data_IF_568781509411
#
_entry.id   IF_568781509411
#
_cell.length_a   1.000
_cell.length_b   1.000
_cell.length_c   1.000
_cell.angle_alpha   90.00
_cell.angle_beta   90.00
_cell.angle_gamma   90.00
#
_symmetry.space_group_name_H-M   'P 1'
#
loop_
_entity.id
_entity.type
_entity.pdbx_description
1 polymer ?
#
# COMPACT_ATOMS: atom_id res chain seq x y z
N UNK A 1 -11.76 -10.80 22.58
CA UNK A 1 -10.85 -11.77 22.10
C UNK A 1 -10.58 -11.60 20.14
N UNK A 2 -9.52 -10.83 20.31
CA UNK A 2 -7.79 -11.07 20.37
C UNK A 2 -7.29 -12.29 19.87
N UNK A 3 -6.33 -12.51 19.01
CA UNK A 3 -5.11 -11.69 19.25
C UNK A 3 -4.11 -11.91 17.72
N UNK A 4 -4.68 -12.27 16.62
CA UNK A 4 -3.96 -12.74 15.59
C UNK A 4 -2.71 -11.99 14.56
N UNK A 5 -2.59 -10.59 14.54
CA UNK A 5 -2.29 -9.93 14.26
C UNK A 5 -0.65 -9.30 15.15
N UNK A 6 -1.03 -10.20 16.66
CA UNK A 6 0.23 -9.84 17.41
C UNK A 6 0.88 -10.67 17.56
N UNK A 7 0.31 -12.09 16.77
CA UNK A 7 1.82 -12.97 17.19
C UNK A 7 2.46 -13.29 16.35
N UNK A 8 2.56 -12.29 15.17
CA UNK A 8 3.73 -12.84 13.97
C UNK A 8 4.87 -11.89 13.88
N UNK A 9 5.08 -10.80 15.47
CA UNK A 9 6.37 -10.63 15.46
C UNK A 9 6.81 -10.40 17.04
N UNK A 10 6.74 -11.25 17.63
CA UNK A 10 8.05 -11.77 18.31
C UNK A 10 8.92 -11.05 17.77
N UNK A 11 10.10 -10.55 18.21
CA UNK A 11 11.33 -10.42 18.38
C UNK A 11 12.05 -8.86 18.12
N UNK A 12 11.52 -7.84 18.92
CA UNK A 12 12.35 -6.99 18.64
C UNK A 12 11.91 -5.88 19.71
N UNK A 13 11.37 -6.41 21.37
CA UNK A 13 11.37 -5.64 22.49
C UNK A 13 12.72 -4.53 22.80
N UNK A 14 12.31 -3.41 22.50
CA UNK A 14 13.54 -2.31 22.89
C UNK A 14 12.72 -1.70 23.98
N UNK A 15 14.08 -1.23 24.82
CA UNK A 15 13.48 -0.26 25.77
C UNK A 15 13.55 1.26 26.14
N UNK A 16 12.23 1.68 26.74
CA UNK A 16 12.22 2.94 26.65
C UNK A 16 13.86 3.86 26.83
N UNK A 17 14.88 4.50 25.81
CA UNK A 17 16.14 5.32 26.22
C UNK A 17 15.22 6.94 26.12
N UNK A 18 15.25 7.86 26.82
CA UNK A 18 14.51 9.03 26.94
C UNK A 18 14.96 9.78 26.28
N UNK A 19 15.60 9.62 24.61
CA UNK A 19 16.19 10.52 23.47
C UNK A 19 15.27 10.08 22.32
N UNK A 20 14.09 9.26 22.08
CA UNK A 20 13.86 9.18 20.64
C UNK A 20 12.37 9.79 20.70
N UNK A 21 12.08 10.10 19.77
CA UNK A 21 11.06 10.94 19.33
C UNK A 21 9.73 10.37 18.91
N UNK A 22 9.85 9.54 18.39
CA UNK A 22 9.07 8.45 18.20
C UNK A 22 6.91 8.58 18.69
N UNK A 23 6.41 8.83 18.18
CA UNK A 23 4.70 8.67 18.89
C UNK A 23 4.45 7.63 19.28
N UNK A 24 4.74 7.74 21.15
CA UNK A 24 4.30 6.72 21.80
C UNK A 24 2.57 6.74 22.35
N UNK A 25 1.68 5.68 21.74
CA UNK A 25 0.33 5.56 22.16
C UNK A 25 0.43 4.38 23.45
N UNK A 26 -0.19 4.91 24.34
CA UNK A 26 -0.36 3.21 25.18
C UNK A 26 -1.31 2.54 24.69
N UNK A 27 -1.24 1.21 24.45
CA UNK A 27 -2.22 0.26 24.32
C UNK A 27 -3.28 0.56 25.11
N UNK A 28 -4.47 -0.22 24.29
CA UNK A 28 -5.68 -0.22 25.39
C UNK A 28 -5.36 -1.22 25.92
N UNK A 29 -6.07 -1.18 27.55
CA UNK A 29 -5.98 -1.79 28.73
C UNK A 29 -7.40 -2.89 28.50
N UNK A 30 -7.12 -4.06 28.63
CA UNK A 30 -8.18 -5.37 28.73
C UNK A 30 -9.13 -4.90 29.92
N UNK A 31 -8.42 -3.85 30.80
CA UNK A 31 -9.59 -3.87 31.75
C UNK A 31 -10.39 -2.61 31.51
N UNK A 32 -10.63 -1.76 30.65
CA UNK A 32 -11.76 -1.00 30.04
C UNK A 32 -12.81 -1.21 29.41
N UNK A 33 -13.35 -2.66 29.47
CA UNK A 33 -14.25 -3.21 28.75
C UNK A 33 -15.50 -3.60 30.32
N UNK A 34 -15.94 -2.23 30.98
CA UNK A 34 -17.24 -2.30 31.56
C UNK A 34 -17.14 -1.00 31.88
N UNK A 35 -18.25 -0.34 30.90
CA UNK A 35 -18.81 0.70 30.99
C UNK A 35 -19.60 1.60 30.16
N UNK A 36 -20.61 1.20 29.63
CA UNK A 36 -21.58 2.14 29.13
C UNK A 36 -22.57 1.33 28.37
N UNK A 37 -23.62 0.50 29.16
CA UNK A 37 -25.18 0.58 29.21
C UNK A 37 -26.17 1.45 29.07
N UNK A 38 -26.47 2.14 28.24
CA UNK A 38 -27.24 3.33 28.58
C UNK A 38 -28.72 2.63 28.86
N UNK A 39 -29.18 1.85 29.94
CA UNK A 39 -30.65 1.87 30.86
C UNK A 39 -32.01 2.64 30.76
N UNK A 40 -32.91 3.08 30.13
CA UNK A 40 -33.73 4.14 30.75
C UNK A 40 -34.85 3.82 32.02
N UNK A 41 -34.57 4.94 32.55
CA UNK A 41 -35.47 4.98 33.83
C UNK A 41 -36.72 4.35 34.09
N UNK A 42 -37.16 3.90 35.52
CA UNK A 42 -38.30 3.42 35.88
C UNK A 42 -38.14 3.03 37.16
N UNK A 43 -38.41 3.80 38.32
CA UNK A 43 -38.08 3.88 39.44
C UNK A 43 -39.00 3.33 40.69
N UNK A 44 -38.37 2.43 41.96
CA UNK A 44 -38.94 2.87 42.98
C UNK A 44 -38.55 2.22 44.23
N UNK A 45 -37.81 3.14 45.37
CA UNK A 45 -38.31 3.05 46.86
C UNK A 45 -37.37 2.06 47.36
N UNK A 46 -36.68 2.36 48.03
CA UNK A 46 -36.02 1.57 49.29
C UNK A 46 -34.60 1.87 50.16
N UNK A 47 -35.41 2.83 51.16
CA UNK A 47 -34.03 3.24 52.53
C UNK A 47 -33.48 2.23 52.76
N UNK A 48 -32.44 2.30 54.40
CA UNK A 48 -31.68 2.60 54.48
C UNK A 48 -30.66 2.83 54.75
N UNK A 49 -29.30 3.16 55.33
CA UNK A 49 -28.30 3.30 56.57
C UNK A 49 -26.78 3.35 56.79
N UNK A 50 -26.44 4.64 56.37
CA UNK A 50 -25.90 5.65 57.55
C UNK A 50 -24.99 4.99 58.26
N UNK A 51 -23.81 5.60 58.85
CA UNK A 51 -22.68 6.22 58.24
C UNK A 51 -21.63 5.73 59.20
N UNK A 52 -20.09 6.07 59.03
CA UNK A 52 -19.71 6.61 59.93
C UNK A 52 -18.18 7.57 59.81
N UNK A 53 -18.20 8.54 59.54
CA UNK A 53 -17.53 9.98 60.22
C UNK A 53 -16.09 9.59 60.56
N UNK A 54 -15.34 11.06 60.58
CA UNK A 54 -14.64 11.74 60.86
C UNK A 54 -13.24 11.76 61.41
N UNK A 55 -12.20 12.23 61.43
CA UNK A 55 -11.87 13.57 60.89
C UNK A 55 -10.65 14.27 61.66
N UNK A 56 -9.83 15.40 61.11
CA UNK A 56 -8.97 16.09 61.66
C UNK A 56 -7.28 15.33 60.82
N UNK A 57 -6.88 16.56 60.79
CA UNK A 57 -5.89 17.41 60.68
C UNK A 57 -5.10 17.11 61.87
N UNK A 58 -3.56 17.21 61.63
CA UNK A 58 -2.38 18.79 61.00
C UNK A 58 -1.21 17.89 61.63
N UNK A 59 -0.25 18.65 60.74
CA UNK A 59 1.16 18.73 62.31
C UNK A 59 2.39 18.30 60.98
N UNK A 60 3.00 18.75 60.52
CA UNK A 60 4.40 19.14 60.48
C UNK A 60 5.49 18.37 60.43
N UNK A 61 6.79 18.30 59.71
CA UNK A 61 8.35 18.35 60.13
C UNK A 61 9.22 17.46 60.00
N UNK A 62 10.07 17.64 59.25
CA UNK A 62 11.53 16.99 59.18
C UNK A 62 11.63 15.73 58.69
N UNK A 63 12.68 15.95 57.81
CA UNK A 63 13.65 14.40 56.68
C UNK A 63 13.92 13.44 57.82
N UNK A 64 13.84 12.81 56.80
CA UNK A 64 15.05 11.76 56.68
C UNK A 64 15.62 11.12 55.25
N UNK A 65 16.99 11.37 55.16
CA UNK A 65 17.52 11.18 53.61
C UNK A 65 17.89 9.42 53.84
N UNK A 66 16.62 8.57 53.38
CA UNK A 66 16.77 7.10 53.07
C UNK A 66 17.05 7.48 51.67
N UNK A 67 17.72 6.89 50.86
CA UNK A 67 17.99 6.32 49.27
C UNK A 67 16.79 5.34 48.95
N UNK A 68 15.84 5.77 48.61
CA UNK A 68 14.58 5.17 47.86
C UNK A 68 15.56 4.90 46.47
N UNK A 69 16.09 3.87 46.59
CA UNK A 69 16.43 2.91 45.19
C UNK A 69 14.91 2.69 44.49
N UNK A 70 14.47 3.61 43.58
CA UNK A 70 13.33 3.68 42.82
C UNK A 70 13.45 1.91 42.28
N UNK A 71 12.76 1.06 43.21
CA UNK A 71 12.42 -0.29 42.49
C UNK A 71 11.47 -0.07 41.55
N UNK A 72 12.51 0.14 40.03
CA UNK A 72 11.90 -0.15 38.72
C UNK A 72 10.86 -1.21 38.67
N UNK A 73 9.39 -0.81 39.10
CA UNK A 73 8.66 -2.51 38.39
C UNK A 73 9.12 -3.23 38.12
N UNK A 74 8.79 -4.55 38.33
CA UNK A 74 9.60 -5.68 37.67
C UNK A 74 9.13 -5.66 36.05
N UNK A 75 10.34 -5.75 35.36
CA UNK A 75 9.72 -5.53 33.69
C UNK A 75 8.78 -6.54 33.40
N UNK A 76 8.14 -7.19 34.17
CA UNK A 76 6.58 -7.91 33.47
C UNK A 76 5.36 -7.38 34.03
N UNK A 77 5.85 -5.78 34.52
CA UNK A 77 4.56 -4.71 34.90
C UNK A 77 4.22 -3.76 33.88
N UNK A 78 5.54 -3.77 33.28
CA UNK A 78 5.58 -2.63 32.25
C UNK A 78 4.91 -2.81 30.88
N UNK A 79 3.78 -1.65 30.71
CA UNK A 79 2.96 -2.39 29.49
C UNK A 79 4.06 -2.14 28.27
N UNK A 80 3.56 -3.15 27.02
CA UNK A 80 4.11 -3.55 25.94
C UNK A 80 4.16 -2.42 25.38
N UNK A 81 4.82 -1.74 24.73
CA UNK A 81 5.32 -0.83 23.63
C UNK A 81 5.03 -1.72 22.41
N UNK A 82 4.37 -0.94 21.15
CA UNK A 82 4.14 -1.54 20.03
C UNK A 82 4.66 -0.09 19.31
N UNK A 83 6.17 -0.43 18.93
CA UNK A 83 6.49 0.72 17.84
C UNK A 83 6.10 0.28 16.60
N UNK A 84 5.56 1.63 16.25
CA UNK A 84 4.89 1.59 14.87
C UNK A 84 5.69 2.72 13.73
N UNK A 85 6.06 1.40 12.93
CA UNK A 85 6.56 2.26 11.81
C UNK A 85 5.68 3.54 10.79
N UNK A 86 6.25 4.34 10.32
CA UNK A 86 5.38 4.99 9.44
C UNK A 86 4.39 4.62 8.55
N UNK A 87 5.22 3.22 7.75
CA UNK A 87 4.75 2.34 6.99
C UNK A 87 2.78 1.89 7.29
N UNK A 88 3.54 1.36 9.20
CA UNK A 88 2.26 0.46 9.44
C UNK A 88 1.15 1.53 9.94
N UNK A 89 1.47 2.80 10.20
CA UNK A 89 0.33 3.76 10.17
C UNK A 89 -0.27 4.02 8.77
N UNK A 90 0.57 4.06 7.87
CA UNK A 90 -0.10 4.30 6.61
C UNK A 90 -0.66 3.01 5.75
N UNK A 91 -0.21 1.37 5.89
CA UNK A 91 -0.93 0.55 5.91
C UNK A 91 -2.83 0.78 6.40
N UNK A 92 -2.61 1.19 8.11
CA UNK A 92 -3.75 0.91 8.68
C UNK A 92 -4.60 2.26 7.98
N UNK A 93 -4.18 3.15 8.24
CA UNK A 93 -4.97 4.51 7.57
C UNK A 93 -5.87 4.09 6.50
N UNK A 94 -5.28 3.34 5.27
CA UNK A 94 -5.65 2.95 4.33
C UNK A 94 -6.88 1.82 4.34
N UNK A 95 -6.85 0.65 5.51
CA UNK A 95 -7.81 0.00 5.72
C UNK A 95 -9.12 0.59 6.31
N UNK A 96 -8.27 1.37 7.26
CA UNK A 96 -9.71 2.31 8.29
C UNK A 96 -10.38 2.87 7.18
N UNK A 97 -9.80 3.68 6.09
CA UNK A 97 -10.64 4.63 5.40
C UNK A 97 -11.11 3.83 4.60
N UNK A 98 -11.21 2.92 4.13
CA UNK A 98 -12.04 1.66 3.05
C UNK A 98 -12.94 1.02 3.83
N UNK A 99 -12.87 0.46 5.18
CA UNK A 99 -14.18 0.38 5.89
C UNK A 99 -14.96 1.56 6.63
N UNK A 100 -14.33 2.35 6.55
CA UNK A 100 -15.40 3.64 6.76
C UNK A 100 -16.26 3.85 5.33
N UNK A 101 -15.56 3.79 4.69
CA UNK A 101 -15.68 3.64 3.18
C UNK A 101 -17.30 3.25 3.20
N UNK A 102 -17.29 1.35 3.32
CA UNK A 102 -17.98 0.84 3.28
C UNK A 102 -19.28 0.90 3.96
N UNK A 103 -18.86 1.03 5.64
CA UNK A 103 -19.73 1.90 6.63
C UNK A 103 -20.99 2.57 6.51
N UNK A 104 -20.10 3.68 5.60
CA UNK A 104 -20.86 4.90 5.30
C UNK A 104 -22.47 4.21 4.10
N UNK A 105 -21.89 3.37 3.47
CA UNK A 105 -22.72 2.79 2.48
C UNK A 105 -24.18 2.06 2.82
N UNK A 106 -25.11 2.54 2.14
CA UNK A 106 -26.26 2.00 2.36
C UNK A 106 -26.74 0.39 2.33
N UNK A 107 -25.71 -0.16 1.09
CA UNK A 107 -25.92 -1.91 0.52
C UNK A 107 -25.16 -1.92 1.61
N UNK A 108 -24.12 -2.33 2.42
CA UNK A 108 -23.40 -3.11 3.14
C UNK A 108 -24.01 -3.01 5.07
N UNK A 109 -24.46 -3.86 5.15
CA UNK A 109 -25.04 -4.15 6.58
C UNK A 109 -24.51 -5.41 7.05
N UNK A 110 -23.01 -4.93 7.87
CA UNK A 110 -22.20 -5.87 8.72
C UNK A 110 -20.71 -5.34 9.17
N UNK A 111 -20.20 -6.14 9.82
CA UNK A 111 -19.01 -5.37 10.62
C UNK A 111 -17.90 -5.76 9.21
N UNK A 112 -17.41 -4.37 8.73
CA UNK A 112 -16.09 -5.01 7.88
C UNK A 112 -14.82 -6.07 8.20
N UNK A 113 -14.21 -6.58 7.03
CA UNK A 113 -13.80 -7.69 7.18
C UNK A 113 -12.07 -7.17 7.61
N UNK A 114 -11.53 -7.86 8.78
CA UNK A 114 -9.82 -7.19 9.26
C UNK A 114 -9.05 -7.66 8.10
N UNK A 115 -9.15 -8.69 7.76
CA UNK A 115 -8.35 -9.35 6.36
C UNK A 115 -8.53 -8.18 4.91
N UNK A 116 -7.36 -7.95 4.69
CA UNK A 116 -7.11 -6.91 3.28
C UNK A 116 -7.66 -7.63 2.25
N UNK A 117 -7.42 -8.89 1.70
CA UNK A 117 -8.22 -9.52 0.56
C UNK A 117 -9.57 -9.81 0.57
N UNK A 118 -10.03 -10.18 1.84
CA UNK A 118 -11.68 -10.16 2.00
C UNK A 118 -12.29 -8.64 1.80
N UNK A 119 -11.79 -7.39 2.57
CA UNK A 119 -12.46 -6.14 2.39
C UNK A 119 -12.12 -5.93 1.13
N UNK A 120 -11.09 -6.28 0.41
CA UNK A 120 -11.10 -5.85 -1.12
C UNK A 120 -11.87 -6.28 -2.01
N UNK A 121 -12.03 -7.49 -1.68
CA UNK A 121 -13.67 -8.81 -2.60
C UNK A 121 -14.69 -7.66 -2.84
N UNK A 122 -15.11 -7.69 -0.92
CA UNK A 122 -16.09 -7.21 -0.42
C UNK A 122 -16.72 -5.19 -0.95
N UNK A 123 -15.32 -4.84 -1.18
CA UNK A 123 -15.10 -3.33 -2.02
C UNK A 123 -15.40 -3.01 -2.90
N UNK A 124 -15.21 -4.19 -3.72
CA UNK A 124 -15.24 -4.35 -5.46
C UNK A 124 -16.91 -4.49 -5.93
N UNK A 125 -17.09 -5.90 -4.31
CA UNK A 125 -19.01 -5.71 -4.66
C UNK A 125 -19.49 -5.12 -4.34
N UNK A 126 -19.45 -4.23 -3.54
CA UNK A 126 -20.13 -2.83 -3.51
C UNK A 126 -19.67 -1.85 -3.43
N UNK A 127 -19.15 -1.92 -4.90
CA UNK A 127 -19.16 -0.79 -6.16
C UNK A 127 -18.40 0.11 -5.29
N UNK A 128 -17.24 -0.27 -3.93
CA UNK A 128 -16.40 1.58 -3.94
C UNK A 128 -14.98 0.81 -3.90
N UNK A 129 -14.48 1.21 -5.75
CA UNK A 129 -13.99 0.80 -6.63
C UNK A 129 -12.68 2.08 -6.40
N UNK A 130 -12.64 3.31 -5.78
CA UNK A 130 -11.36 4.15 -5.47
C UNK A 130 -10.67 3.83 -4.49
N UNK A 131 -11.60 2.65 -3.06
CA UNK A 131 -11.48 2.67 -2.06
C UNK A 131 -10.89 1.41 -2.28
N UNK A 132 -11.38 0.56 -3.28
CA UNK A 132 -10.71 -0.89 -3.42
C UNK A 132 -9.43 -0.96 -4.33
N UNK A 133 -9.15 0.19 -5.23
CA UNK A 133 -7.98 0.33 -5.96
C UNK A 133 -6.93 0.92 -4.66
N UNK A 134 -7.17 1.90 -3.70
CA UNK A 134 -5.85 2.12 -2.90
C UNK A 134 -5.97 0.84 -1.86
N UNK A 135 -6.50 -0.15 -1.59
CA UNK A 135 -6.68 -1.41 -0.69
C UNK A 135 -5.12 -2.06 -2.00
N UNK A 136 -5.67 -1.90 -3.43
CA UNK A 136 -4.99 -3.19 -3.91
C UNK A 136 -3.33 -2.54 -4.46
N UNK A 137 -3.27 -1.36 -4.65
CA UNK A 137 -1.99 -0.95 -4.60
C UNK A 137 -0.98 -0.71 -3.22
N UNK A 138 -1.88 -0.84 -2.49
CA UNK A 138 -1.05 -0.48 -0.85
C UNK A 138 -0.67 -2.07 -0.54
N UNK A 139 -1.53 -3.11 -1.04
CA UNK A 139 -1.00 -4.50 -0.30
C UNK A 139 -0.51 -5.18 -1.80
N UNK A 140 -0.64 -4.60 -2.52
CA UNK A 140 -0.06 -5.63 -3.77
C UNK A 140 -0.91 -6.89 -4.44
N UNK A 141 -2.37 -6.73 -4.09
CA UNK A 141 -2.80 -7.34 -4.72
C UNK A 141 -3.47 -7.31 -6.53
N UNK A 142 -3.91 -8.38 -6.71
CA UNK A 142 -4.42 -8.45 -8.37
C UNK A 142 -6.14 -7.93 -8.02
N UNK A 143 -5.70 -6.58 -9.06
CA UNK A 143 -6.59 -5.77 -9.50
C UNK A 143 -7.02 -6.20 -10.33
N UNK A 144 -6.89 -7.35 -10.83
CA UNK A 144 -7.84 -8.10 -12.26
C UNK A 144 -9.60 -7.71 -11.77
N UNK A 145 -9.93 -8.64 -10.87
CA UNK A 145 -11.19 -8.47 -10.43
C UNK A 145 -11.61 -6.88 -10.26
N UNK A 146 -11.25 -5.95 -9.80
CA UNK A 146 -11.84 -4.19 -9.90
C UNK A 146 -12.07 -3.92 -10.79
N UNK A 147 -10.89 -3.93 -11.98
CA UNK A 147 -11.11 -3.58 -13.30
C UNK A 147 -11.72 -4.26 -14.23
N UNK A 148 -12.28 -5.24 -14.10
CA UNK A 148 -13.31 -6.18 -14.65
C UNK A 148 -14.39 -5.63 -14.24
N UNK A 149 -14.72 -5.56 -12.85
CA UNK A 149 -16.10 -5.68 -12.06
C UNK A 149 -16.95 -3.76 -12.55
N UNK A 150 -15.26 -2.81 -12.74
CA UNK A 150 -16.05 -1.60 -12.45
C UNK A 150 -16.58 -1.08 -14.50
N UNK A 151 -15.68 -1.99 -14.88
CA UNK A 151 -15.91 -1.64 -16.28
C UNK A 151 -17.03 -2.76 -16.90
N UNK A 152 -17.69 -3.58 -16.12
CA UNK A 152 -19.00 -4.34 -15.93
C UNK A 152 -19.83 -3.08 -15.62
N UNK A 153 -19.74 -3.07 -14.44
CA UNK A 153 -20.87 -1.67 -14.39
C UNK A 153 -20.98 -0.61 -15.28
N UNK A 154 -19.96 -0.28 -16.08
CA UNK A 154 -20.45 0.89 -17.35
C UNK A 154 -20.75 0.67 -18.03
N UNK A 155 -20.72 -0.36 -18.82
CA UNK A 155 -21.22 -1.35 -19.87
C UNK A 155 -22.86 -1.13 -19.74
N UNK A 156 -22.96 -2.07 -18.03
CA UNK A 156 -24.47 -1.78 -17.78
C UNK A 156 -25.37 -0.69 -18.13
N UNK A 157 -24.86 0.56 -17.69
CA UNK A 157 -25.47 1.53 -17.50
C UNK A 157 -25.88 2.20 -19.05
N UNK A 158 -24.87 1.93 -19.66
CA UNK A 158 -24.81 2.21 -21.31
C UNK A 158 -26.12 1.04 -21.94
N UNK A 159 -25.93 0.26 -21.32
CA UNK A 159 -26.81 -0.91 -21.96
C UNK A 159 -28.70 -1.09 -21.47
N UNK A 160 -28.86 0.11 -20.38
CA UNK A 160 -30.35 0.35 -19.68
C UNK A 160 -30.34 1.78 -20.02
N UNK A 161 -29.43 2.59 -20.74
CA UNK A 161 -29.96 3.73 -21.23
C UNK A 161 -30.56 4.13 -22.56
N UNK A 162 -30.12 2.46 -23.09
CA UNK A 162 -30.71 2.16 -24.89
C UNK A 162 -31.83 2.06 -24.48
N UNK A 163 -32.54 1.08 -23.17
CA UNK A 163 -33.97 0.67 -22.76
C UNK A 163 -34.37 1.98 -22.85
N UNK A 164 -35.42 2.55 -23.01
CA UNK A 164 -36.88 3.62 -22.79
C UNK A 164 -36.79 3.53 -21.54
N UNK A 165 -36.75 3.27 -20.31
CA UNK A 165 -36.89 3.43 -18.86
C UNK A 165 -35.44 4.35 -18.44
N UNK A 166 -35.52 5.03 -18.87
CA UNK A 166 -34.79 6.44 -18.45
C UNK A 166 -34.46 6.88 -16.75
N UNK A 167 -35.64 6.62 -16.38
CA UNK A 167 -35.96 7.26 -15.17
C UNK A 167 -35.15 6.21 -13.94
N UNK A 168 -35.12 5.16 -13.73
CA UNK A 168 -34.70 4.31 -13.19
C UNK A 168 -32.91 3.94 -13.48
N UNK A 169 -32.36 4.14 -14.92
CA UNK A 169 -30.95 4.41 -15.25
C UNK A 169 -30.24 5.53 -14.38
N UNK A 170 -30.82 6.48 -13.83
CA UNK A 170 -30.86 7.90 -13.49
C UNK A 170 -30.43 7.96 -11.99
N UNK A 171 -30.88 7.37 -11.57
CA UNK A 171 -31.77 7.56 -9.95
C UNK A 171 -30.88 6.26 -8.64
N UNK A 172 -30.33 4.86 -9.52
CA UNK A 172 -29.79 3.90 -8.43
C UNK A 172 -28.04 3.93 -9.16
N UNK A 173 -27.74 3.89 -10.04
CA UNK A 173 -26.89 3.58 -11.38
C UNK A 173 -25.47 4.34 -11.20
N UNK A 174 -26.27 5.42 -11.17
CA UNK A 174 -24.88 6.86 -10.85
C UNK A 174 -24.67 6.96 -9.36
N UNK A 175 -25.01 6.24 -8.39
CA UNK A 175 -24.55 5.99 -6.92
C UNK A 175 -23.19 6.11 -6.92
N UNK A 176 -22.71 4.91 -7.40
CA UNK A 176 -20.88 4.77 -6.80
C UNK A 176 -20.02 5.30 -8.53
N UNK A 177 -21.02 6.00 -9.71
CA UNK A 177 -20.02 6.79 -10.18
C UNK A 177 -19.69 7.99 -9.41
N UNK A 178 -20.80 8.72 -8.73
CA UNK A 178 -20.21 9.88 -7.89
C UNK A 178 -19.28 9.70 -6.44
N UNK A 179 -19.67 8.29 -6.01
CA UNK A 179 -18.60 7.72 -5.08
C UNK A 179 -17.15 7.76 -5.67
N UNK A 180 -16.91 7.61 -6.76
CA UNK A 180 -15.86 6.85 -6.92
C UNK A 180 -14.68 7.68 -8.02
N UNK A 181 -15.42 9.20 -7.85
CA UNK A 181 -15.02 10.29 -8.85
C UNK A 181 -13.09 10.59 -8.81
N UNK A 182 -12.40 10.00 -7.34
CA UNK A 182 -11.31 10.23 -7.10
C UNK A 182 -10.20 10.56 -8.01
N UNK A 183 -9.94 10.02 -9.19
CA UNK A 183 -9.48 9.92 -10.34
C UNK A 183 -10.15 10.28 -11.42
N UNK A 184 -11.26 10.80 -11.88
CA UNK A 184 -11.93 11.12 -12.61
C UNK A 184 -10.97 12.58 -13.15
N UNK A 185 -11.32 12.74 -14.59
CA UNK A 185 -11.34 14.26 -15.42
C UNK A 185 -12.86 14.62 -15.27
N UNK A 186 -13.20 15.72 -15.47
CA UNK A 186 -14.24 16.52 -15.34
C UNK A 186 -15.01 15.83 -17.27
N UNK A 187 -16.19 15.12 -17.44
CA UNK A 187 -16.76 15.09 -18.13
C UNK A 187 -17.86 15.38 -18.45
N UNK A 188 -18.83 15.43 -19.85
CA UNK A 188 -20.05 15.81 -19.88
C UNK A 188 -20.98 14.42 -18.96
N UNK A 189 -22.03 15.05 -18.46
CA UNK A 189 -23.08 13.84 -17.46
C UNK A 189 -23.11 12.46 -18.40
N UNK A 190 -23.07 12.31 -19.59
CA UNK A 190 -23.43 10.89 -20.57
C UNK A 190 -22.42 10.26 -20.33
N UNK A 191 -21.08 10.66 -19.61
CA UNK A 191 -20.39 9.59 -19.93
C UNK A 191 -19.06 9.69 -18.61
N UNK A 192 -19.73 9.70 -17.38
CA UNK A 192 -19.08 10.50 -16.39
C UNK A 192 -18.87 8.98 -16.01
N UNK A 193 -19.48 7.65 -16.59
CA UNK A 193 -19.14 6.21 -15.72
C UNK A 193 -17.65 5.71 -16.40
N UNK A 194 -17.69 6.29 -17.91
CA UNK A 194 -16.44 5.64 -18.05
C UNK A 194 -15.40 6.89 -17.60
N UNK A 195 -15.24 7.79 -17.59
CA UNK A 195 -14.72 8.87 -16.69
C UNK A 195 -14.13 8.20 -15.32
N UNK A 196 -14.86 7.38 -14.83
CA UNK A 196 -14.24 6.67 -14.25
C UNK A 196 -13.61 5.51 -14.16
N UNK A 197 -13.97 4.45 -15.18
CA UNK A 197 -13.16 3.35 -15.72
C UNK A 197 -11.52 4.08 -16.13
N UNK A 198 -11.69 5.26 -17.07
CA UNK A 198 -10.47 5.92 -17.78
C UNK A 198 -9.59 6.42 -16.51
N UNK A 199 -10.30 7.14 -15.55
CA UNK A 199 -9.31 7.79 -14.35
C UNK A 199 -8.69 6.56 -13.47
N UNK A 200 -9.71 5.23 -13.30
CA UNK A 200 -8.60 4.54 -12.24
C UNK A 200 -7.68 3.75 -13.25
N UNK A 201 -8.09 3.44 -14.75
CA UNK A 201 -6.98 2.79 -15.64
C UNK A 201 -5.72 3.80 -15.78
N UNK A 202 -5.93 4.73 -16.03
CA UNK A 202 -4.51 6.11 -15.76
C UNK A 202 -4.18 6.12 -14.59
N UNK A 203 -4.52 6.28 -12.87
CA UNK A 203 -4.11 5.96 -12.05
C UNK A 203 -3.42 5.04 -11.70
N UNK A 204 -3.89 3.71 -12.27
CA UNK A 204 -3.13 2.31 -12.11
C UNK A 204 -1.34 2.04 -13.01
N UNK A 205 -1.85 2.74 -14.07
CA UNK A 205 -0.35 2.69 -15.12
C UNK A 205 0.76 3.88 -14.45
N UNK A 206 0.11 4.96 -13.86
CA UNK A 206 1.35 5.63 -13.02
C UNK A 206 1.44 4.86 -11.45
N UNK A 207 0.83 4.30 -10.63
CA UNK A 207 1.70 3.82 -9.51
C UNK A 207 1.80 2.24 -10.02
N UNK A 208 1.46 1.90 -11.07
CA UNK A 208 2.17 0.24 -11.45
C UNK A 208 2.47 0.12 -12.84
N UNK A 209 3.75 0.87 -13.15
CA UNK A 209 3.90 0.86 -14.64
C UNK A 209 3.99 -0.31 -14.92
N UNK A 210 3.04 -1.18 -16.27
CA UNK A 210 4.36 -2.64 -16.99
C UNK A 210 3.16 -3.52 -16.42
N UNK A 211 2.21 -2.95 -14.89
CA UNK A 211 1.07 -4.46 -14.70
C UNK A 211 -0.12 -4.10 -15.88
N UNK A 212 -0.13 -5.50 -16.58
CA UNK A 212 -1.37 -5.65 -17.45
C UNK A 212 -2.57 -5.78 -16.95
N UNK A 213 -2.49 -6.69 -15.87
CA UNK A 213 -3.99 -6.99 -14.73
C UNK A 213 -5.23 -6.22 -15.02
N UNK A 214 -4.98 -4.92 -14.90
CA UNK A 214 -5.91 -3.43 -15.15
C UNK A 214 -6.52 -3.56 -16.24
N UNK A 215 -5.78 -3.64 -17.42
CA UNK A 215 -6.23 -3.72 -18.48
C UNK A 215 -6.69 -4.65 -19.13
N UNK A 216 -6.27 -5.70 -18.70
CA UNK A 216 -6.90 -7.33 -19.05
C UNK A 216 -8.45 -7.56 -18.31
N UNK A 217 -8.46 -7.13 -17.16
CA UNK A 217 -9.81 -6.56 -16.81
C UNK A 217 -10.72 -6.23 -17.03
N UNK A 218 -10.18 -5.09 -17.81
CA UNK A 218 -11.50 -3.99 -18.47
C UNK A 218 -11.46 -4.52 -19.27
N UNK A 219 -10.89 -5.02 -20.76
CA UNK A 219 -10.98 -5.72 -21.53
C UNK A 219 -11.66 -7.05 -21.60
N UNK A 220 -11.37 -8.32 -20.75
CA UNK A 220 -12.09 -8.81 -20.35
C UNK A 220 -13.70 -8.47 -19.90
N UNK A 221 -14.41 -7.52 -19.13
CA UNK A 221 -15.67 -7.16 -19.29
C UNK A 221 -16.13 -6.88 -20.38
N UNK A 222 -15.74 -6.23 -21.53
CA UNK A 222 -16.14 -6.31 -22.93
C UNK A 222 -16.56 -7.65 -23.46
N UNK A 223 -15.51 -8.43 -23.40
CA UNK A 223 -15.35 -9.73 -24.67
C UNK A 223 -16.01 -10.75 -23.61
N UNK A 224 -16.62 -10.66 -22.26
CA UNK A 224 -17.68 -11.41 -21.68
C UNK A 224 -18.94 -11.09 -22.22
N UNK A 225 -19.33 -9.93 -22.63
CA UNK A 225 -20.64 -9.23 -22.93
C UNK A 225 -20.54 -9.69 -24.21
N UNK A 226 -19.15 -10.28 -25.53
CA UNK A 226 -19.36 -9.97 -27.24
C UNK A 226 -19.54 -9.02 -27.57
N UNK A 227 -19.05 -8.05 -26.71
CA UNK A 227 -19.04 -6.36 -27.19
C UNK A 227 -17.28 -6.48 -27.74
N UNK A 228 -17.33 -4.89 -28.84
CA UNK A 228 -16.09 -4.87 -29.42
C UNK A 228 -15.11 -3.75 -28.22
N UNK A 229 -14.10 -4.70 -28.03
CA UNK A 229 -12.94 -3.96 -27.35
C UNK A 229 -13.04 -2.15 -27.98
N UNK A 230 -13.37 -0.77 -26.79
CA UNK A 230 -12.81 0.38 -27.45
C UNK A 230 -11.53 0.71 -27.78
N UNK A 231 -11.58 1.22 -28.97
CA UNK A 231 -10.14 1.58 -29.81
C UNK A 231 -8.97 2.35 -28.65
N UNK A 232 -9.53 3.38 -27.75
CA UNK A 232 -8.90 3.94 -26.51
C UNK A 232 -7.97 2.92 -25.49
N UNK A 233 -9.02 1.47 -25.21
CA UNK A 233 -8.42 0.73 -24.47
C UNK A 233 -7.79 -0.12 -25.24
N UNK A 234 -8.05 -0.60 -26.69
CA UNK A 234 -7.07 -1.59 -27.65
C UNK A 234 -5.36 -0.61 -27.56
N UNK A 235 -5.45 0.85 -27.90
CA UNK A 235 -4.40 1.28 -27.72
C UNK A 235 -3.48 1.37 -26.82
N UNK A 236 -4.30 1.75 -25.67
CA UNK A 236 -3.40 1.36 -24.32
C UNK A 236 -2.54 0.25 -23.50
N UNK A 237 -3.55 -0.84 -24.32
CA UNK A 237 -3.09 -2.39 -24.32
C UNK A 237 -1.69 -2.29 -25.09
N UNK A 238 -1.69 -1.70 -26.15
CA UNK A 238 -0.71 -2.00 -27.21
C UNK A 238 0.59 -0.75 -26.67
N UNK A 239 0.67 -0.02 -25.76
CA UNK A 239 1.45 0.93 -25.34
C UNK A 239 2.07 -0.19 -24.25
N UNK A 240 1.39 -0.41 -22.85
CA UNK A 240 1.50 -1.63 -21.80
C UNK A 240 2.21 -2.35 -22.23
N UNK A 241 2.10 -3.31 -23.31
CA UNK A 241 2.48 -4.53 -23.98
C UNK A 241 3.84 -4.61 -24.31
N UNK A 242 3.93 -3.02 -24.84
CA UNK A 242 5.22 -2.74 -25.65
C UNK A 242 6.32 -2.17 -24.95
N UNK A 243 6.26 -1.40 -23.88
CA UNK A 243 6.48 -0.82 -22.49
C UNK A 243 7.36 -2.35 -22.12
N UNK A 244 6.30 -3.43 -21.65
CA UNK A 244 6.14 -4.61 -20.68
C UNK A 244 7.37 -5.24 -21.72
N UNK A 245 7.24 -5.61 -22.61
CA UNK A 245 8.02 -6.33 -23.76
C UNK A 245 9.67 -5.14 -23.58
N UNK A 246 9.87 -4.15 -23.59
CA UNK A 246 11.15 -3.41 -23.13
C UNK A 246 11.96 -3.73 -22.41
N UNK A 247 10.79 -3.58 -20.53
CA UNK A 247 11.34 -4.28 -19.47
C UNK A 247 11.18 -5.57 -19.36
N UNK A 248 10.80 -6.81 -19.77
CA UNK A 248 11.50 -7.52 -20.00
C UNK A 248 12.37 -8.33 -21.27
N UNK A 249 13.48 -7.61 -21.68
CA UNK A 249 14.38 -7.94 -22.26
C UNK A 249 15.17 -7.95 -21.42
N UNK A 250 16.43 -8.81 -21.30
CA UNK A 250 17.21 -9.05 -20.61
C UNK A 250 18.32 -7.66 -20.99
N UNK A 251 17.97 -7.23 -21.38
CA UNK A 251 18.91 -5.93 -21.72
C UNK A 251 18.23 -4.25 -20.86
N UNK A 252 16.95 -4.66 -20.05
CA UNK A 252 16.44 -3.81 -19.44
C UNK A 252 17.24 -2.98 -18.56
N UNK A 253 17.47 -1.57 -18.15
CA UNK A 253 18.45 -1.18 -17.89
C UNK A 253 17.97 -0.97 -16.60
N UNK A 254 18.77 -1.85 -15.66
CA UNK A 254 18.71 -1.72 -13.86
C UNK A 254 20.17 -0.95 -14.24
N UNK A 255 19.81 0.76 -14.14
CA UNK A 255 20.86 1.44 -13.71
C UNK A 255 21.68 1.22 -12.77
N UNK A 256 22.31 0.59 -12.26
CA UNK A 256 22.94 0.27 -11.02
C UNK A 256 23.85 1.56 -10.91
N UNK A 257 23.74 2.63 -9.83
CA UNK A 257 24.39 3.66 -9.63
C UNK A 257 26.37 3.36 -10.06
N UNK A 258 26.57 3.96 -10.74
CA UNK A 258 28.08 3.95 -10.72
C UNK A 258 29.34 3.33 -9.63
N UNK A 259 28.96 3.75 -8.77
CA UNK A 259 29.06 3.64 -7.50
C UNK A 259 29.10 1.78 -6.75
N UNK A 260 27.90 1.26 -7.28
CA UNK A 260 27.21 -0.10 -7.15
C UNK A 260 28.32 -0.84 -8.35
N UNK A 261 28.16 -0.31 -9.45
CA UNK A 261 29.17 -1.04 -10.30
C UNK A 261 30.69 -1.23 -9.90
N UNK A 262 31.45 0.09 -9.91
CA UNK A 262 32.73 0.20 -9.44
C UNK A 262 32.83 -1.12 -8.14
N UNK A 263 32.30 -0.84 -7.20
CA UNK A 263 32.12 -2.00 -5.92
C UNK A 263 32.46 -3.20 -6.51
N UNK A 264 31.64 -3.62 -7.36
CA UNK A 264 31.18 -4.87 -7.87
C UNK A 264 32.26 -5.63 -9.02
N UNK A 265 32.72 -4.25 -9.40
CA UNK A 265 33.94 -4.67 -10.54
C UNK A 265 35.37 -4.82 -9.38
N UNK A 266 35.24 -4.15 -8.11
CA UNK A 266 36.31 -4.38 -7.31
C UNK A 266 36.33 -5.51 -7.02
N UNK A 267 35.07 -5.98 -6.24
CA UNK A 267 34.67 -7.08 -5.38
C UNK A 267 35.43 -8.35 -6.10
N UNK A 268 34.36 -8.28 -7.09
CA UNK A 268 34.75 -9.80 -8.37
C UNK A 268 36.82 -9.95 -8.37
N UNK A 269 36.73 -8.49 -9.03
CA UNK A 269 38.39 -8.80 -9.32
C UNK A 269 39.50 -9.28 -7.78
N UNK A 270 38.94 -8.97 -6.76
CA UNK A 270 39.53 -9.65 -5.42
C UNK A 270 39.32 -10.86 -5.13
N UNK A 271 37.68 -11.21 -5.49
CA UNK A 271 37.38 -12.89 -5.31
C UNK A 271 38.28 -13.69 -6.62
N UNK A 272 38.18 -13.33 -7.64
CA UNK A 272 39.22 -13.73 -8.88
C UNK A 272 40.70 -14.45 -7.94
N UNK A 273 41.00 -13.12 -7.34
CA UNK A 273 42.61 -13.65 -6.80
C UNK A 273 42.52 -14.24 -5.81
N UNK A 274 42.02 -13.96 -5.07
CA UNK A 274 41.52 -15.14 -3.53
C UNK A 274 41.33 -16.32 -3.81
N UNK A 275 40.61 -16.76 -4.88
CA UNK A 275 40.14 -17.84 -5.53
C UNK A 275 40.82 -18.92 -6.18
N UNK A 276 41.92 -18.17 -6.88
CA UNK A 276 43.09 -18.59 -7.54
C UNK A 276 44.23 -19.67 -7.00
N UNK A 277 44.23 -19.62 -5.99
CA UNK A 277 45.27 -20.59 -5.12
C UNK A 277 44.51 -22.07 -3.70
N UNK A 278 42.51 -21.91 -4.79
CA UNK A 278 42.18 -22.65 -3.92
C UNK A 278 41.63 -23.78 -4.14
N UNK A 279 40.83 -24.40 -3.90
CA UNK A 279 40.31 -25.27 -4.38
C UNK A 279 40.21 -25.95 -5.91
N UNK A 280 40.17 -27.00 -6.47
CA UNK A 280 39.96 -26.75 -8.14
C UNK A 280 38.51 -26.20 -8.83
N UNK A 281 37.34 -26.43 -7.52
CA UNK A 281 36.06 -26.01 -7.59
C UNK A 281 36.14 -24.47 -7.44
N UNK A 282 36.84 -23.81 -6.45
CA UNK A 282 36.99 -22.42 -6.34
C UNK A 282 37.87 -21.87 -7.60
N UNK A 283 38.55 -22.46 -8.36
CA UNK A 283 39.22 -22.11 -9.25
C UNK A 283 38.05 -22.15 -10.52
N UNK A 284 36.81 -23.06 -10.97
CA UNK A 284 36.60 -23.12 -12.19
C UNK A 284 35.19 -21.62 -11.66
N UNK A 285 35.16 -21.48 -10.58
CA UNK A 285 33.94 -20.38 -10.23
C UNK A 285 34.57 -19.22 -10.58
N UNK A 286 36.02 -19.24 -10.18
CA UNK A 286 36.97 -17.83 -10.39
C UNK A 286 36.56 -17.29 -11.79
N UNK A 287 37.19 -18.82 -12.63
CA UNK A 287 37.62 -18.33 -13.63
C UNK A 287 35.87 -18.21 -14.69
N UNK A 288 34.75 -18.46 -14.35
CA UNK A 288 33.36 -18.05 -14.28
C UNK A 288 33.24 -15.96 -14.17
N UNK A 289 33.05 -16.31 -12.94
CA UNK A 289 33.31 -14.71 -12.32
C UNK A 289 34.22 -14.01 -13.30
N UNK A 290 35.35 -14.45 -13.90
CA UNK A 290 36.53 -13.77 -14.33
C UNK A 290 35.99 -13.41 -15.76
N UNK A 291 34.95 -14.23 -16.65
CA UNK A 291 34.33 -14.59 -17.76
C UNK A 291 33.07 -12.93 -17.56
N UNK A 292 32.35 -13.38 -16.70
CA UNK A 292 31.65 -11.99 -16.34
C UNK A 292 31.97 -10.75 -16.56
N UNK A 293 32.80 -10.71 -15.46
CA UNK A 293 33.42 -9.54 -15.25
C UNK A 293 34.01 -8.75 -16.68
N UNK A 294 35.08 -9.82 -17.65
CA UNK A 294 35.49 -9.01 -19.12
C UNK A 294 34.16 -8.88 -19.45
N UNK A 295 33.12 -9.71 -19.91
CA UNK A 295 31.78 -9.30 -20.37
C UNK A 295 31.00 -7.98 -19.70
N UNK A 296 31.14 -7.30 -18.77
CA UNK A 296 30.75 -6.03 -18.09
C UNK A 296 31.45 -5.05 -18.67
N UNK A 297 33.29 -5.36 -18.53
CA UNK A 297 34.10 -4.40 -19.13
C UNK A 297 34.01 -3.71 -20.32
N UNK A 298 33.66 -4.98 -21.33
CA UNK A 298 33.45 -4.87 -22.53
C UNK A 298 31.58 -3.98 -23.15
N UNK A 299 30.79 -3.77 -22.00
CA UNK A 299 29.56 -3.58 -22.06
C UNK A 299 29.82 -1.59 -21.59
N UNK A 300 30.46 -1.79 -20.64
CA UNK A 300 31.06 -0.74 -20.13
C UNK A 300 31.59 0.34 -20.92
N UNK A 301 32.77 -0.16 -21.71
CA UNK A 301 33.50 0.34 -22.83
C UNK A 301 32.50 1.34 -24.15
N UNK A 302 31.21 0.22 -24.45
CA UNK A 302 30.67 0.48 -25.00
C UNK A 302 29.71 1.44 -25.15
N UNK A 303 29.15 1.81 -23.77
CA UNK A 303 28.35 2.69 -23.09
C UNK A 303 29.17 4.09 -22.75
N UNK A 304 29.91 4.03 -22.11
CA UNK A 304 31.11 5.26 -22.19
C UNK A 304 31.54 6.07 -23.24
N UNK A 305 32.06 4.56 -24.20
CA UNK A 305 32.42 5.65 -26.34
C UNK A 305 30.44 6.16 -26.21
N UNK A 306 29.58 5.63 -26.30
CA UNK A 306 28.15 6.18 -26.64
C UNK A 306 28.33 7.28 -25.93
N UNK A 307 28.52 7.34 -24.51
CA UNK A 307 27.65 8.58 -23.73
C UNK A 307 28.97 9.89 -24.40
N UNK A 308 30.04 9.73 -24.66
CA UNK A 308 31.40 10.90 -25.34
C UNK A 308 30.85 11.20 -26.59
N UNK A 309 30.39 10.14 -27.47
CA UNK A 309 29.90 10.58 -28.68
C UNK A 309 28.35 10.87 -28.93
N UNK A 310 27.55 11.08 -27.79
CA UNK A 310 26.32 11.84 -27.72
C UNK A 310 26.65 13.38 -26.69
N UNK A 311 27.45 13.32 -26.57
CA UNK A 311 28.28 15.17 -25.29
C UNK A 311 28.74 15.95 -26.48
N UNK A 312 29.60 15.01 -27.63
CA UNK A 312 30.26 15.95 -28.34
C UNK A 312 29.02 15.95 -29.86
N UNK A 313 28.15 15.14 -30.12
CA UNK A 313 27.35 15.86 -30.93
C UNK A 313 26.12 16.93 -30.43
N UNK A 314 25.97 17.02 -29.01
CA UNK A 314 25.38 17.99 -28.54
C UNK A 314 26.76 19.07 -28.63
N UNK A 315 27.63 19.16 -28.24
CA UNK A 315 28.54 20.29 -28.59
C UNK A 315 28.33 20.42 -29.89
N UNK A 316 28.89 20.15 -30.20
CA UNK A 316 28.38 20.02 -32.59
C UNK A 316 27.21 20.96 -32.48
N UNK A 317 26.01 20.51 -32.01
CA UNK A 317 24.89 20.83 -32.01
C UNK A 317 24.85 22.25 -31.35
N UNK A 318 25.14 22.83 -30.41
CA UNK A 318 25.52 23.72 -29.83
C UNK A 318 26.20 25.18 -30.33
N UNK A 319 27.05 24.83 -31.90
CA UNK A 319 27.91 25.13 -32.51
C UNK A 319 26.87 25.45 -33.83
N UNK A 320 26.15 24.72 -34.37
CA UNK A 320 25.27 24.94 -35.25
C UNK A 320 24.09 25.95 -35.06
N UNK A 321 23.78 26.10 -33.78
CA UNK A 321 22.53 26.53 -33.41
C UNK A 321 23.10 27.86 -32.68
N UNK A 322 23.81 28.56 -31.94
CA UNK A 322 24.36 29.77 -31.97
C UNK A 322 24.60 30.81 -32.81
#
# INVERSE_FOLDING_TARGET
MTPDLLRRRQNAAIYDDYTNTDLVFPAPSDDDLTSSETQIDGGKAGKPQKPTSSSSESDEMEMDEEKKEEERPPLSRRRKLLVLTEKDIRDEWVLCSARVGLLSSDQFKGVPPTDFEDLFSLLVDCLHFDDAFDVARRFNLDAHKLFFVVSREAIMIDALRDDVNIEMASTQQAGWVRSNRRHCVAVATAEEHWAVVRGLIDAARDEMPGDSRPLRGATEAFLSYGLNVPFWLHNTYEIVEHETLKVSQPNARTWLPYTVIDELMLRSGDYCRKMAGKTPEDQVLAVEVANLRKNADQKLMIYFRKVQDFEQAQKMSNRFFS
#
